data_IF_263795017195
#
_entry.id   IF_263795017195
#
_cell.length_a   1.000
_cell.length_b   1.000
_cell.length_c   1.000
_cell.angle_alpha   90.00
_cell.angle_beta   90.00
_cell.angle_gamma   90.00
#
_symmetry.space_group_name_H-M   'P 1'
#
loop_
_entity.id
_entity.type
_entity.pdbx_description
1 polymer ?
#
# COMPACT_ATOMS: atom_id res chain seq x y z
N UNK A 1 15.59 19.05 2.50
CA UNK A 1 15.65 18.09 1.23
C UNK A 1 14.06 17.51 0.74
N UNK A 2 13.55 17.55 -0.42
CA UNK A 2 13.06 17.00 -0.87
C UNK A 2 12.97 15.74 -1.44
N UNK A 3 13.46 14.87 -0.87
CA UNK A 3 14.08 13.25 -0.76
C UNK A 3 13.40 13.05 -2.38
N UNK A 4 13.84 12.58 -3.33
CA UNK A 4 13.29 11.69 -3.80
C UNK A 4 12.93 10.33 -4.33
N UNK A 5 11.43 10.69 -4.52
CA UNK A 5 10.08 9.56 -4.43
C UNK A 5 10.16 8.47 -5.83
N UNK A 6 11.54 8.42 -6.44
CA UNK A 6 11.38 7.48 -7.97
C UNK A 6 10.78 8.34 -9.17
N UNK A 7 10.31 7.71 -9.84
CA UNK A 7 9.63 8.37 -11.07
C UNK A 7 9.13 9.28 -10.79
N UNK A 8 8.45 9.68 -9.98
CA UNK A 8 7.83 10.88 -9.93
C UNK A 8 8.34 12.14 -9.98
N UNK A 9 9.73 12.24 -9.20
CA UNK A 9 10.93 13.51 -9.04
C UNK A 9 11.58 13.58 -10.30
N UNK A 10 11.46 12.90 -11.48
CA UNK A 10 12.17 12.97 -13.01
C UNK A 10 10.72 13.66 -13.98
N UNK A 11 9.95 13.47 -13.39
CA UNK A 11 8.29 14.10 -14.34
C UNK A 11 7.78 15.28 -13.48
N UNK A 12 7.82 15.05 -12.30
CA UNK A 12 6.67 16.13 -11.51
C UNK A 12 7.35 16.29 -10.25
N UNK A 13 6.96 17.66 -9.97
CA UNK A 13 7.13 18.09 -8.61
C UNK A 13 5.40 18.11 -8.11
N UNK A 14 5.04 16.59 -7.04
CA UNK A 14 3.64 16.54 -7.15
C UNK A 14 3.17 17.62 -6.03
N UNK A 15 2.29 18.92 -6.16
CA UNK A 15 1.72 19.38 -4.88
C UNK A 15 0.16 19.34 -4.40
N UNK A 16 -0.30 19.35 -3.45
CA UNK A 16 -1.54 18.97 -3.20
C UNK A 16 -2.03 20.59 -2.38
N UNK A 17 -1.14 21.79 -2.31
CA UNK A 17 -1.70 22.62 -2.20
C UNK A 17 -1.39 23.93 -3.04
N UNK A 18 -2.04 25.00 -3.02
CA UNK A 18 -1.38 26.50 -3.67
C UNK A 18 -0.17 26.96 -2.83
N UNK A 19 -0.05 26.52 -1.15
CA UNK A 19 1.42 26.81 -0.53
C UNK A 19 2.83 26.15 -0.97
N UNK A 20 2.79 24.70 -1.57
CA UNK A 20 3.43 23.91 -1.91
C UNK A 20 3.32 24.49 -3.48
N UNK A 21 3.35 24.91 -3.66
CA UNK A 21 3.31 25.29 -5.40
C UNK A 21 4.13 27.09 -5.34
N UNK A 22 3.71 27.49 -4.50
CA UNK A 22 4.69 28.99 -4.16
C UNK A 22 5.97 28.70 -3.49
N UNK A 23 6.09 27.82 -3.00
CA UNK A 23 7.31 27.21 -2.31
C UNK A 23 8.31 27.12 -3.78
N UNK A 24 7.87 26.37 -4.54
CA UNK A 24 8.20 25.65 -5.49
C UNK A 24 8.52 26.88 -6.40
N UNK A 25 7.68 27.40 -6.89
CA UNK A 25 7.80 28.85 -7.23
C UNK A 25 8.57 30.21 -7.27
N UNK A 26 8.81 29.93 -5.34
CA UNK A 26 9.89 30.76 -5.07
C UNK A 26 11.31 30.10 -5.38
N UNK A 27 11.32 29.00 -5.02
CA UNK A 27 12.83 28.11 -4.73
C UNK A 27 13.44 28.18 -6.60
N UNK A 28 12.44 28.10 -7.30
CA UNK A 28 12.60 28.26 -8.69
C UNK A 28 12.98 29.55 -9.33
N UNK A 29 12.37 30.28 -8.96
CA UNK A 29 13.08 31.61 -9.26
C UNK A 29 14.66 32.14 -8.55
N UNK A 30 14.61 31.77 -7.79
CA UNK A 30 16.23 31.79 -7.17
C UNK A 30 17.18 30.88 -7.30
N UNK A 31 16.71 30.14 -8.15
CA UNK A 31 17.65 28.75 -8.69
C UNK A 31 17.48 29.15 -10.13
N UNK A 32 16.81 30.31 -10.81
CA UNK A 32 16.60 30.87 -12.13
C UNK A 32 16.13 29.60 -13.22
N UNK A 33 15.80 28.40 -12.94
CA UNK A 33 15.06 27.09 -13.38
C UNK A 33 13.72 27.29 -13.61
N UNK A 34 13.39 26.74 -14.46
CA UNK A 34 11.68 26.20 -14.93
C UNK A 34 11.29 25.12 -13.85
N UNK A 35 10.78 24.87 -13.29
CA UNK A 35 10.14 23.47 -12.46
C UNK A 35 9.03 22.67 -13.21
N UNK A 36 9.06 21.38 -13.73
CA UNK A 36 8.27 20.19 -13.96
C UNK A 36 7.43 20.50 -13.02
N UNK A 37 5.75 20.63 -12.34
CA UNK A 37 5.13 20.39 -11.54
C UNK A 37 3.51 18.94 -11.92
N UNK A 38 3.38 18.57 -11.26
CA UNK A 38 2.10 17.22 -11.05
C UNK A 38 1.05 18.39 -9.80
N UNK A 39 -0.19 18.71 -10.64
CA UNK A 39 -1.29 18.68 -9.45
C UNK A 39 -1.81 16.91 -9.22
N UNK A 40 -1.82 17.46 -7.96
CA UNK A 40 -2.93 16.28 -7.38
C UNK A 40 -4.00 16.38 -7.50
N UNK A 41 -5.26 15.96 -7.87
CA UNK A 41 -6.54 15.94 -7.86
C UNK A 41 -7.05 14.86 -7.15
N UNK A 42 -8.27 15.36 -6.09
CA UNK A 42 -8.80 14.75 -5.33
C UNK A 42 -10.31 14.03 -6.20
N UNK A 43 -10.57 13.35 -6.60
CA UNK A 43 -11.44 12.87 -7.79
C UNK A 43 -13.43 12.84 -6.97
N UNK A 44 -12.85 12.67 -5.61
CA UNK A 44 -14.20 12.52 -4.93
C UNK A 44 -14.46 11.28 -5.32
N UNK A 45 -13.88 10.33 -5.17
CA UNK A 45 -14.31 8.38 -5.70
C UNK A 45 -14.42 7.57 -4.46
N UNK A 46 -15.42 7.08 -4.12
CA UNK A 46 -15.07 6.41 -2.96
C UNK A 46 -14.69 4.58 -3.43
N UNK A 47 -13.47 4.57 -2.90
CA UNK A 47 -12.71 3.54 -3.38
C UNK A 47 -13.47 2.15 -3.02
N UNK A 48 -14.32 2.27 -2.42
CA UNK A 48 -14.95 0.76 -1.25
C UNK A 48 -14.09 0.02 -0.62
N UNK A 49 -13.48 0.79 -0.18
CA UNK A 49 -11.67 -0.33 0.58
C UNK A 49 -12.07 0.28 2.49
N UNK A 50 -11.03 -0.11 2.99
CA UNK A 50 -10.78 0.23 4.50
C UNK A 50 -10.65 1.90 4.22
N UNK A 51 -12.02 2.66 5.53
CA UNK A 51 -11.38 3.63 5.11
C UNK A 51 -10.24 4.50 5.93
N UNK A 52 -9.03 3.90 6.68
CA UNK A 52 -7.68 4.24 7.20
C UNK A 52 -7.03 4.46 5.82
N UNK A 53 -7.11 3.21 4.31
CA UNK A 53 -6.24 3.94 3.43
C UNK A 53 -6.99 4.29 2.16
N UNK A 54 -8.44 4.73 2.96
CA UNK A 54 -9.02 5.28 1.36
C UNK A 54 -8.20 6.98 1.15
N UNK A 55 -8.03 7.49 -0.32
CA UNK A 55 -7.19 8.62 -0.38
C UNK A 55 -8.19 9.47 -1.28
N UNK A 56 -9.08 9.33 -1.81
CA UNK A 56 -10.17 9.88 -2.70
C UNK A 56 -11.00 10.52 -2.36
N UNK A 57 -11.92 10.60 -0.97
CA UNK A 57 -12.95 10.68 -0.97
C UNK A 57 -12.88 12.66 -0.58
N UNK A 58 -13.87 13.28 -0.87
CA UNK A 58 -13.71 15.01 -0.12
C UNK A 58 -13.08 15.19 0.50
N UNK A 59 -13.39 14.57 1.87
CA UNK A 59 -12.92 14.43 3.46
C UNK A 59 -11.26 13.97 3.59
N UNK A 60 -10.74 13.30 2.68
CA UNK A 60 -9.25 12.23 3.14
C UNK A 60 -8.45 13.77 2.58
N UNK A 61 -7.54 13.65 3.37
CA UNK A 61 -6.17 15.32 3.54
C UNK A 61 -5.64 15.45 2.33
N UNK A 62 -5.81 14.43 0.85
CA UNK A 62 -4.96 14.07 0.12
C UNK A 62 -5.50 14.88 -1.56
N UNK A 63 -4.89 15.96 -1.74
CA UNK A 63 -5.50 16.51 -2.82
C UNK A 63 -5.44 17.75 -2.97
N UNK A 64 -5.99 18.62 -4.34
CA UNK A 64 -7.05 19.49 -4.30
C UNK A 64 -8.26 19.15 -4.81
N UNK A 65 -9.61 20.17 -4.61
CA UNK A 65 -10.38 19.86 -4.62
C UNK A 65 -10.40 20.16 -6.36
N UNK A 66 -11.39 19.72 -7.24
CA UNK A 66 -12.07 19.99 -8.72
C UNK A 66 -11.61 21.70 -8.70
N UNK A 67 -12.68 22.38 -8.12
CA UNK A 67 -12.60 23.58 -8.13
C UNK A 67 -11.45 24.65 -7.51
N UNK A 68 -10.22 24.03 -6.57
CA UNK A 68 -9.20 24.74 -6.17
C UNK A 68 -8.38 24.55 -6.99
N UNK A 69 -8.31 23.46 -7.64
CA UNK A 69 -6.96 23.15 -9.04
C UNK A 69 -7.31 23.88 -10.34
N UNK A 70 -8.36 23.97 -10.70
CA UNK A 70 -8.63 24.81 -11.78
C UNK A 70 -8.07 26.10 -11.55
N UNK A 71 -8.71 26.91 -10.47
CA UNK A 71 -7.92 28.35 -9.84
C UNK A 71 -6.32 28.14 -9.75
N UNK A 72 -6.02 26.99 -8.79
CA UNK A 72 -4.77 27.14 -9.05
C UNK A 72 -3.98 27.13 -10.27
N UNK A 73 -4.03 26.25 -11.68
CA UNK A 73 -3.55 26.30 -12.64
C UNK A 73 -4.07 27.23 -13.25
N UNK A 74 -5.18 28.05 -13.31
CA UNK A 74 -5.49 29.29 -14.40
C UNK A 74 -5.00 30.58 -13.50
N UNK A 75 -4.45 30.44 -11.95
CA UNK A 75 -3.42 31.67 -11.79
C UNK A 75 -2.33 31.82 -11.95
N UNK A 76 -1.50 30.61 -12.39
CA UNK A 76 -0.42 29.94 -12.60
C UNK A 76 0.02 29.64 -13.57
N UNK A 77 -0.59 29.48 -15.25
CA UNK A 77 -0.60 28.36 -16.06
C UNK A 77 0.48 29.28 -17.01
N UNK A 78 0.56 30.93 -16.67
CA UNK A 78 1.61 31.70 -17.39
C UNK A 78 2.43 32.07 -16.99
N UNK A 79 3.14 31.49 -15.17
CA UNK A 79 3.95 31.71 -14.88
C UNK A 79 5.46 30.64 -15.71
N UNK A 80 6.59 32.05 -15.66
CA UNK A 80 7.78 31.35 -16.36
C UNK A 80 9.12 30.85 -15.20
N UNK A 81 8.06 30.34 -13.82
CA UNK A 81 9.08 29.21 -12.81
C UNK A 81 8.52 28.14 -12.99
N UNK A 82 7.50 27.45 -13.60
CA UNK A 82 7.13 26.89 -13.31
C UNK A 82 6.15 25.66 -14.52
N UNK A 83 6.09 24.26 -14.95
CA UNK A 83 5.39 23.99 -16.19
C UNK A 83 4.34 22.84 -15.27
N UNK A 84 2.80 23.21 -15.56
CA UNK A 84 2.37 21.76 -15.05
C UNK A 84 2.53 20.51 -16.38
N UNK A 85 2.85 19.83 -16.09
CA UNK A 85 3.23 18.50 -16.91
C UNK A 85 2.31 17.32 -16.35
N UNK A 86 2.12 17.12 -14.97
CA UNK A 86 1.25 16.01 -14.61
C UNK A 86 0.22 16.25 -13.58
N UNK A 87 -0.70 15.55 -14.33
CA UNK A 87 -1.89 15.50 -13.94
C UNK A 87 -2.08 14.36 -12.92
N UNK A 88 -2.45 14.31 -11.44
CA UNK A 88 -2.34 13.16 -10.54
C UNK A 88 -3.81 12.68 -9.52
N UNK A 89 -4.04 11.11 -9.76
CA UNK A 89 -4.60 10.73 -8.82
C UNK A 89 -4.83 9.91 -7.94
N UNK A 90 -5.14 9.65 -6.83
CA UNK A 90 -4.80 8.36 -6.37
C UNK A 90 -5.92 8.00 -5.40
N UNK A 91 -6.90 7.10 -5.44
CA UNK A 91 -8.11 6.53 -4.62
C UNK A 91 -8.15 5.81 -4.13
N UNK A 92 -6.87 5.38 -3.25
CA UNK A 92 -6.74 4.21 -2.18
C UNK A 92 -6.05 3.55 -2.35
N UNK A 93 -6.21 2.37 -1.48
CA UNK A 93 -5.35 0.84 -1.32
C UNK A 93 -6.35 0.12 -1.36
N UNK A 94 -6.02 -1.22 -2.19
CA UNK A 94 -6.51 -2.56 -1.51
C UNK A 94 -7.71 -3.13 -2.40
N UNK A 95 -8.03 -2.24 -3.99
CA UNK A 95 -9.16 -2.11 -4.62
C UNK A 95 -8.99 -2.97 -5.38
N UNK A 96 -10.21 -3.88 -5.31
CA UNK A 96 -10.42 -5.92 -5.55
C UNK A 96 -11.43 -5.30 -7.52
N UNK A 97 -11.73 -4.12 -7.29
CA UNK A 97 -12.93 -4.13 -8.73
C UNK A 97 -12.04 -2.85 -9.30
N UNK A 98 -12.50 -3.03 -10.47
CA UNK A 98 -11.91 -2.17 -11.71
C UNK A 98 -13.24 -0.74 -11.58
N UNK A 99 -14.82 -1.22 -10.98
CA UNK A 99 -15.51 0.07 -11.06
C UNK A 99 -15.04 1.67 -10.27
N UNK A 100 -14.42 1.53 -9.33
CA UNK A 100 -13.91 2.69 -8.81
C UNK A 100 -12.90 3.30 -10.12
N UNK A 101 -11.91 2.66 -10.60
CA UNK A 101 -11.09 3.13 -11.33
C UNK A 101 -12.09 4.15 -12.82
N UNK A 102 -12.67 3.17 -12.94
CA UNK A 102 -13.73 3.70 -14.28
C UNK A 102 -14.49 5.06 -13.59
N UNK A 103 -14.48 5.10 -12.95
CA UNK A 103 -15.44 6.16 -12.00
C UNK A 103 -14.04 7.55 -12.13
N UNK A 104 -12.80 7.32 -11.51
CA UNK A 104 -12.22 8.28 -11.48
C UNK A 104 -11.24 8.14 -12.91
N UNK A 105 -11.51 7.86 -14.09
CA UNK A 105 -10.76 7.90 -15.25
C UNK A 105 -12.26 8.98 -15.53
N UNK A 106 -13.17 9.12 -15.36
CA UNK A 106 -14.43 9.41 -15.76
C UNK A 106 -14.41 10.88 -15.60
N UNK A 107 -14.03 10.96 -13.70
CA UNK A 107 -14.13 12.19 -13.42
C UNK A 107 -12.40 13.40 -13.83
N UNK A 108 -11.53 12.43 -13.86
CA UNK A 108 -10.02 13.05 -14.85
C UNK A 108 -10.12 13.22 -16.00
N UNK A 109 -11.39 12.73 -16.98
CA UNK A 109 -12.06 13.00 -18.39
C UNK A 109 -12.46 14.72 -18.52
N UNK A 110 -13.73 14.58 -17.17
CA UNK A 110 -14.01 15.85 -17.09
C UNK A 110 -13.16 16.99 -16.77
N UNK A 111 -12.22 16.54 -15.70
CA UNK A 111 -11.39 17.77 -15.19
C UNK A 111 -10.72 18.21 -16.48
N UNK A 112 -10.20 17.39 -17.77
CA UNK A 112 -9.69 17.76 -18.46
C UNK A 112 -10.01 18.53 -19.61
N UNK A 113 -11.37 18.35 -19.77
CA UNK A 113 -12.17 19.27 -20.73
C UNK A 113 -11.97 20.53 -19.78
N UNK A 114 -12.12 20.98 -18.78
CA UNK A 114 -12.47 22.21 -18.10
C UNK A 114 -10.82 23.04 -18.07
N UNK A 115 -9.93 22.46 -18.17
CA UNK A 115 -8.69 22.93 -17.96
C UNK A 115 -8.10 23.60 -19.30
N UNK A 116 -7.09 24.92 -18.93
CA UNK A 116 -6.60 25.49 -20.30
C UNK A 116 -5.08 25.23 -20.23
N UNK A 117 -5.08 24.14 -20.08
CA UNK A 117 -3.42 23.54 -20.09
C UNK A 117 -3.37 21.82 -20.45
N UNK A 118 -2.31 21.68 -21.36
CA UNK A 118 -2.22 20.44 -21.92
C UNK A 118 -1.25 19.51 -20.77
N UNK A 119 -1.80 18.74 -20.43
CA UNK A 119 -0.53 17.49 -19.63
C UNK A 119 -0.07 16.85 -20.63
N UNK A 120 0.97 16.62 -20.36
CA UNK A 120 2.19 15.27 -21.09
C UNK A 120 1.86 14.09 -20.12
N UNK A 121 1.53 14.18 -19.06
CA UNK A 121 1.41 12.53 -18.05
C UNK A 121 0.02 12.67 -17.34
N UNK A 122 -0.27 11.93 -16.95
CA UNK A 122 -1.55 11.36 -16.31
C UNK A 122 -1.17 10.06 -15.00
N UNK A 123 -1.05 10.44 -13.86
CA UNK A 123 -0.81 9.59 -13.29
C UNK A 123 -1.80 8.79 -12.17
N UNK A 124 -2.45 7.96 -12.54
CA UNK A 124 -3.48 7.15 -12.09
C UNK A 124 -3.28 6.69 -10.63
N UNK A 125 -2.03 6.54 -10.11
CA UNK A 125 -1.94 5.84 -9.28
C UNK A 125 -1.46 4.61 -8.74
N UNK A 126 -1.90 4.23 -7.74
CA UNK A 126 -1.66 2.36 -7.67
C UNK A 126 -2.97 2.03 -7.28
N UNK A 127 -3.16 1.08 -6.18
CA UNK A 127 -4.13 1.09 -5.13
C UNK A 127 -4.79 -0.51 -5.34
N UNK A 128 -3.98 -1.07 -6.91
CA UNK A 128 -4.37 -2.09 -7.44
C UNK A 128 -4.14 -3.62 -5.81
N UNK A 129 -5.46 -4.10 -5.71
CA UNK A 129 -5.09 -4.82 -4.20
C UNK A 129 -4.95 -6.07 -5.08
N UNK A 130 -4.71 -6.92 -3.58
CA UNK A 130 -4.55 -8.52 -3.87
C UNK A 130 -5.82 -9.63 -3.01
N UNK A 131 -5.81 -10.33 -3.62
CA UNK A 131 -7.10 -10.81 -2.16
C UNK A 131 -6.44 -11.87 -1.56
N UNK A 132 -6.10 -11.48 -0.09
CA UNK A 132 -5.64 -12.09 0.91
C UNK A 132 -6.44 -13.35 1.58
N UNK A 133 -7.69 -14.14 1.19
CA UNK A 133 -9.12 -14.72 1.10
C UNK A 133 -7.85 -16.02 0.41
N UNK A 134 -8.23 -16.82 0.43
CA UNK A 134 -8.20 -18.26 0.04
C UNK A 134 -9.21 -18.63 -1.45
N UNK A 135 -10.21 -17.93 -1.55
CA UNK A 135 -10.60 -17.95 -3.45
C UNK A 135 -9.73 -17.36 -4.22
N UNK A 136 -8.96 -16.54 -3.92
CA UNK A 136 -7.68 -15.55 -4.63
C UNK A 136 -8.65 -15.03 -5.69
N UNK A 137 -9.03 -13.60 -5.95
CA UNK A 137 -10.09 -13.05 -7.02
C UNK A 137 -8.72 -12.39 -7.03
N UNK A 138 -8.49 -12.38 -8.03
CA UNK A 138 -8.03 -12.11 -9.42
C UNK A 138 -8.03 -10.44 -10.02
N UNK A 139 -7.36 -9.49 -9.53
CA UNK A 139 -7.78 -8.21 -9.94
C UNK A 139 -7.75 -8.08 -11.54
N UNK A 140 -8.67 -7.44 -12.10
CA UNK A 140 -8.61 -7.72 -13.61
C UNK A 140 -8.06 -6.16 -14.49
N UNK A 141 -6.48 -6.79 -14.57
CA UNK A 141 -5.67 -6.04 -15.03
C UNK A 141 -6.17 -5.92 -16.06
N UNK A 142 -6.45 -6.27 -17.28
CA UNK A 142 -6.55 -6.72 -18.77
C UNK A 142 -7.93 -5.44 -19.07
N UNK A 143 -8.74 -5.49 -18.33
CA UNK A 143 -9.95 -4.44 -18.16
C UNK A 143 -9.34 -2.91 -17.95
N UNK A 144 -8.77 -2.77 -16.97
CA UNK A 144 -8.19 -1.80 -16.38
C UNK A 144 -7.02 -1.12 -17.49
N UNK A 145 -6.19 -2.36 -18.06
CA UNK A 145 -5.59 -1.50 -19.04
C UNK A 145 -5.74 -1.23 -20.10
N UNK A 146 -7.18 -1.50 -21.42
CA UNK A 146 -7.72 -1.33 -21.79
C UNK A 146 -8.81 0.10 -21.54
N UNK A 147 -9.20 0.18 -20.98
CA UNK A 147 -9.57 1.70 -20.46
C UNK A 147 -8.57 2.58 -20.33
N UNK A 148 -7.35 2.51 -19.83
CA UNK A 148 -6.66 3.49 -19.55
C UNK A 148 -5.81 3.80 -21.09
N UNK A 149 -5.74 2.85 -21.81
CA UNK A 149 -5.21 2.95 -23.29
C UNK A 149 -6.15 3.86 -23.82
N UNK A 150 -7.37 3.22 -23.74
CA UNK A 150 -8.61 4.62 -24.54
C UNK A 150 -8.38 5.94 -23.84
N UNK A 151 -8.06 5.59 -22.58
CA UNK A 151 -8.13 7.06 -22.09
C UNK A 151 -6.94 7.87 -22.57
N UNK A 152 -6.01 7.33 -22.28
CA UNK A 152 -4.59 8.09 -23.55
C UNK A 152 -4.78 8.28 -24.77
N UNK A 153 -5.32 7.24 -25.27
CA UNK A 153 -5.11 7.86 -26.77
C UNK A 153 -6.50 9.08 -27.17
N UNK A 154 -7.18 9.36 -26.84
CA UNK A 154 -8.25 10.18 -26.46
C UNK A 154 -7.72 11.76 -25.83
N UNK A 155 -6.98 11.25 -24.91
CA UNK A 155 -6.40 12.99 -24.38
C UNK A 155 -4.67 13.09 -24.98
N UNK A 156 -4.09 11.93 -25.63
CA UNK A 156 -2.99 12.62 -26.20
C UNK A 156 -1.87 12.94 -25.17
N UNK A 157 -1.98 11.89 -23.82
CA UNK A 157 -1.51 11.56 -22.58
C UNK A 157 -0.35 10.74 -22.50
N UNK A 158 0.64 10.80 -21.41
CA UNK A 158 1.46 9.67 -21.63
C UNK A 158 0.58 8.95 -20.08
N UNK A 159 0.70 7.73 -19.66
CA UNK A 159 0.08 7.31 -18.53
C UNK A 159 1.26 7.26 -17.67
N UNK A 160 1.22 7.43 -16.22
CA UNK A 160 2.11 6.71 -15.33
C UNK A 160 1.34 5.84 -13.91
N UNK A 161 1.32 4.82 -14.03
CA UNK A 161 1.31 3.76 -13.16
C UNK A 161 1.79 3.66 -11.53
N UNK A 162 1.79 3.37 -10.27
CA UNK A 162 2.35 3.29 -9.02
C UNK A 162 2.15 1.99 -8.44
N UNK A 163 2.12 0.91 -9.05
CA UNK A 163 1.86 -0.38 -8.41
C UNK A 163 2.32 -0.50 -7.38
N UNK A 164 1.99 -0.77 -5.95
CA UNK A 164 2.74 -1.24 -4.95
C UNK A 164 2.31 -2.79 -4.38
N UNK A 165 1.50 -3.13 -3.86
CA UNK A 165 0.69 -4.22 -3.37
C UNK A 165 0.67 -5.28 -4.34
N UNK A 166 -0.02 -4.58 -5.53
CA UNK A 166 -0.30 -5.61 -6.67
C UNK A 166 1.10 -6.81 -7.42
N UNK A 167 2.15 -5.31 -7.00
CA UNK A 167 3.14 -6.28 -7.36
C UNK A 167 4.24 -7.51 -6.18
N UNK A 168 3.93 -6.83 -5.38
CA UNK A 168 4.75 -7.39 -4.23
C UNK A 168 3.91 -8.37 -2.71
N UNK A 169 2.70 -7.66 -2.82
CA UNK A 169 2.19 -8.16 -1.61
C UNK A 169 1.97 -9.81 -1.76
N UNK A 170 2.10 -10.66 -2.20
CA UNK A 170 1.95 -12.22 -2.21
C UNK A 170 3.28 -12.98 -2.50
N UNK A 171 4.74 -11.80 -2.93
CA UNK A 171 6.24 -12.64 -2.87
C UNK A 171 6.66 -12.66 -1.41
N UNK A 172 5.93 -12.47 -0.63
CA UNK A 172 6.42 -12.73 1.12
C UNK A 172 5.66 -13.63 1.92
N UNK A 173 6.07 -13.92 2.75
CA UNK A 173 5.88 -14.48 4.05
C UNK A 173 6.44 -14.59 5.27
N UNK A 174 5.64 -14.60 6.39
CA UNK A 174 6.29 -14.32 7.90
C UNK A 174 6.26 -15.66 8.04
N UNK A 175 8.03 -16.66 8.81
CA UNK A 175 8.05 -17.52 9.17
C UNK A 175 7.72 -17.67 10.45
N UNK A 176 7.10 -18.21 11.10
CA UNK A 176 7.20 -18.28 12.72
C UNK A 176 6.81 -19.38 13.31
N UNK A 177 7.54 -19.40 14.65
CA UNK A 177 7.36 -21.00 15.71
C UNK A 177 6.43 -20.63 16.57
N UNK A 178 5.79 -21.80 16.63
CA UNK A 178 4.82 -21.96 17.73
C UNK A 178 5.63 -22.04 19.09
N UNK A 179 5.57 -21.47 19.94
CA UNK A 179 6.31 -21.21 21.08
C UNK A 179 5.72 -22.00 22.26
N UNK A 180 4.39 -21.67 22.50
CA UNK A 180 3.55 -22.55 23.38
C UNK A 180 1.92 -22.64 23.10
N UNK A 181 1.14 -23.81 23.22
CA UNK A 181 0.00 -23.59 23.59
C UNK A 181 -1.10 -23.70 24.36
N UNK A 182 -1.60 -22.55 24.86
CA UNK A 182 -2.33 -22.78 25.91
C UNK A 182 -3.49 -22.86 25.84
N UNK A 183 -4.26 -24.26 26.35
CA UNK A 183 -6.04 -24.78 25.77
C UNK A 183 -6.34 -23.63 26.74
N UNK A 184 -7.68 -23.67 26.49
CA UNK A 184 -8.99 -23.27 27.05
C UNK A 184 -10.35 -24.11 26.39
N UNK A 185 -11.50 -23.44 27.37
CA UNK A 185 -12.58 -24.63 27.43
C UNK A 185 -13.17 -24.67 25.85
N UNK A 186 -13.18 -23.53 24.71
CA UNK A 186 -13.86 -22.80 23.44
C UNK A 186 -12.71 -23.04 22.44
N UNK A 187 -11.51 -22.75 22.94
CA UNK A 187 -10.25 -22.42 21.73
C UNK A 187 -9.03 -22.53 22.53
N UNK A 188 -8.40 -22.83 21.83
CA UNK A 188 -7.05 -23.11 21.67
C UNK A 188 -6.11 -21.75 21.35
N UNK A 189 -5.22 -21.04 22.35
CA UNK A 189 -4.39 -19.93 21.93
C UNK A 189 -2.95 -20.70 21.50
N UNK A 190 -3.02 -20.13 20.12
CA UNK A 190 -0.92 -20.95 19.64
C UNK A 190 -0.68 -19.71 19.98
N UNK A 191 0.00 -19.72 20.75
CA UNK A 191 1.57 -18.40 20.99
C UNK A 191 2.85 -18.76 20.01
N UNK A 192 2.94 -17.42 19.28
CA UNK A 192 4.00 -17.64 17.81
C UNK A 192 5.10 -16.14 18.67
N UNK A 193 5.98 -17.31 18.11
CA UNK A 193 7.73 -15.79 18.34
C UNK A 193 6.94 -14.41 17.34
N UNK A 194 6.73 -14.41 16.39
CA UNK A 194 5.94 -13.62 15.99
C UNK A 194 4.85 -12.67 16.09
N UNK A 195 5.21 -10.95 16.78
CA UNK A 195 4.30 -10.47 17.25
C UNK A 195 3.40 -9.39 16.35
N UNK A 196 2.92 -8.46 16.48
CA UNK A 196 2.20 -7.12 15.88
C UNK A 196 3.46 -6.36 15.96
N UNK A 197 4.53 -6.30 16.64
CA UNK A 197 5.93 -5.82 16.33
C UNK A 197 6.27 -6.12 14.84
N UNK A 198 6.30 -7.25 14.30
CA UNK A 198 6.72 -7.60 12.63
C UNK A 198 5.56 -7.75 12.46
N UNK A 199 4.30 -7.65 12.70
CA UNK A 199 3.67 -7.60 11.39
C UNK A 199 2.44 -6.85 11.99
N UNK A 200 2.18 -5.48 12.07
CA UNK A 200 1.56 -4.90 12.56
C UNK A 200 -0.18 -4.77 11.85
N UNK A 201 -0.55 -4.83 10.75
CA UNK A 201 -1.18 -4.80 9.66
C UNK A 201 -2.82 -6.01 10.04
N UNK A 202 -2.74 -7.06 10.95
CA UNK A 202 -3.77 -7.02 11.65
C UNK A 202 -4.64 -6.35 12.24
N UNK A 203 -3.47 -6.11 13.43
CA UNK A 203 -3.56 -5.38 15.21
C UNK A 203 -4.31 -3.72 14.72
N UNK A 204 -3.70 -3.60 12.96
CA UNK A 204 -4.05 -1.90 12.78
C UNK A 204 -5.26 -1.65 11.94
N UNK A 205 -5.52 -2.37 10.95
CA UNK A 205 -6.34 -2.73 9.54
C UNK A 205 -7.44 -3.63 10.36
N UNK A 206 -7.14 -4.39 10.80
CA UNK A 206 -8.01 -6.23 10.71
C UNK A 206 -7.79 -6.55 9.62
N UNK A 207 -6.28 -6.47 9.12
CA UNK A 207 -6.22 -7.60 7.79
C UNK A 207 -6.26 -8.59 8.12
N UNK A 208 -6.26 -9.60 7.32
CA UNK A 208 -6.46 -11.42 7.50
C UNK A 208 -5.61 -12.09 6.56
N UNK A 209 -3.79 -12.53 7.46
CA UNK A 209 -2.64 -13.29 6.58
C UNK A 209 -3.28 -14.48 6.92
N UNK A 210 -3.40 -15.35 5.52
CA UNK A 210 -3.97 -16.70 5.86
C UNK A 210 -2.40 -17.40 6.78
N UNK A 211 -2.94 -18.37 7.31
CA UNK A 211 -1.71 -19.18 8.36
C UNK A 211 -1.90 -20.42 7.94
N UNK A 212 -0.67 -21.31 7.54
CA UNK A 212 -0.65 -22.41 7.07
C UNK A 212 0.61 -23.07 7.96
N UNK A 213 0.31 -24.33 8.48
CA UNK A 213 1.78 -25.00 8.73
C UNK A 213 2.74 -24.77 7.41
N UNK A 214 3.89 -25.15 8.50
CA UNK A 214 5.38 -25.23 7.42
C UNK A 214 5.16 -27.18 6.79
N UNK A 215 4.67 -27.69 7.83
CA UNK A 215 4.80 -29.39 7.44
C UNK A 215 3.07 -29.87 7.20
N UNK A 216 2.62 -30.12 6.45
CA UNK A 216 0.90 -30.68 6.55
C UNK A 216 1.12 -31.95 7.51
N UNK A 217 -0.54 -32.11 8.01
CA UNK A 217 -0.63 -33.24 8.76
C UNK A 217 -1.95 -33.27 8.68
N UNK A 218 -2.27 -34.89 8.57
CA UNK A 218 -4.10 -34.76 8.36
C UNK A 218 -5.05 -34.89 9.82
N UNK A 219 -4.28 -35.36 10.96
CA UNK A 219 -5.00 -34.81 11.77
C UNK A 219 -5.41 -33.40 12.30
N UNK A 220 -6.59 -33.06 12.86
CA UNK A 220 -7.22 -31.99 12.84
C UNK A 220 -7.61 -31.70 14.27
N UNK A 221 -7.17 -30.25 14.87
CA UNK A 221 -8.00 -29.49 15.80
C UNK A 221 -9.22 -29.93 15.71
N UNK A 222 -9.46 -30.24 16.97
CA UNK A 222 -10.82 -30.22 17.81
C UNK A 222 -11.64 -28.75 17.53
N UNK A 223 -11.00 -27.59 18.33
CA UNK A 223 -11.06 -26.77 18.72
C UNK A 223 -10.84 -25.26 17.91
N UNK A 224 -11.27 -24.41 17.71
CA UNK A 224 -10.69 -23.20 16.73
C UNK A 224 -9.10 -22.75 17.69
N UNK A 225 -8.41 -22.55 17.02
CA UNK A 225 -6.60 -21.67 16.80
C UNK A 225 -7.23 -20.28 16.71
N UNK A 226 -6.60 -20.11 17.53
CA UNK A 226 -6.58 -18.14 18.19
C UNK A 226 -4.98 -18.02 18.41
N UNK A 227 -4.27 -17.36 16.92
CA UNK A 227 -2.47 -17.28 16.59
C UNK A 227 -2.71 -15.86 17.25
N UNK A 228 -1.68 -15.93 18.12
CA UNK A 228 -1.64 -15.07 18.71
C UNK A 228 -0.20 -14.62 18.91
N UNK A 229 0.97 -13.01 19.38
CA UNK A 229 2.22 -13.06 19.62
C UNK A 229 2.40 -12.87 20.90
N UNK A 230 3.34 -12.61 21.42
CA UNK A 230 3.63 -12.64 22.76
C UNK A 230 3.90 -10.92 23.05
N UNK A 231 2.81 -9.92 22.86
CA UNK A 231 3.13 -8.58 23.11
C UNK A 231 1.90 -8.32 24.04
N UNK A 232 1.79 -7.76 25.17
CA UNK A 232 1.36 -7.55 26.01
C UNK A 232 0.09 -6.82 25.90
N UNK A 233 -0.58 -6.90 24.40
CA UNK A 233 -1.80 -6.07 23.96
C UNK A 233 -2.31 -7.34 23.20
N UNK A 234 -4.10 -7.10 23.83
CA UNK A 234 -5.47 -7.97 23.81
C UNK A 234 -5.18 -7.94 21.54
N UNK A 235 -4.54 -7.09 20.91
CA UNK A 235 -4.70 -6.90 19.97
C UNK A 235 -3.38 -7.79 18.94
N UNK A 236 -2.53 -7.88 19.79
CA UNK A 236 -1.62 -9.11 19.55
C UNK A 236 -1.80 -10.22 18.81
N UNK A 237 -2.95 -9.63 17.48
CA UNK A 237 -3.34 -11.23 17.12
C UNK A 237 -3.49 -11.27 16.27
N UNK A 238 -2.84 -12.56 15.02
CA UNK A 238 -2.80 -12.32 13.58
C UNK A 238 -4.44 -13.17 13.23
N UNK A 239 -4.81 -14.38 13.22
CA UNK A 239 -6.14 -14.91 13.15
C UNK A 239 -6.36 -15.73 13.72
N UNK A 240 -7.98 -15.85 13.40
CA UNK A 240 -8.88 -17.94 14.28
C UNK A 240 -9.35 -18.30 13.56
N UNK A 241 -8.59 -19.45 13.58
CA UNK A 241 -8.96 -20.45 12.37
C UNK A 241 -9.81 -21.71 13.10
N UNK A 242 -11.04 -22.11 12.44
CA UNK A 242 -11.56 -23.73 12.66
C UNK A 242 -10.99 -24.45 11.87
N UNK A 243 -11.29 -25.64 12.01
CA UNK A 243 -10.86 -26.93 11.49
C UNK A 243 -8.97 -27.28 10.63
N UNK A 244 -8.28 -26.34 11.79
CA UNK A 244 -6.71 -26.29 11.34
C UNK A 244 -5.89 -27.88 11.83
N UNK A 245 -4.93 -28.35 11.13
CA UNK A 245 -4.27 -29.28 11.44
C UNK A 245 -3.79 -29.00 13.26
N UNK A 246 -4.03 -29.99 14.20
CA UNK A 246 -3.21 -30.07 14.95
C UNK A 246 -1.76 -30.14 15.42
N UNK A 247 -1.14 -28.54 15.91
CA UNK A 247 -0.09 -28.49 16.40
C UNK A 247 0.76 -28.82 17.48
N UNK A 248 1.67 -28.67 17.29
CA UNK A 248 2.90 -29.21 18.79
C UNK A 248 3.58 -27.78 18.92
N UNK A 249 3.83 -27.46 19.80
CA UNK A 249 5.31 -26.87 20.25
C UNK A 249 6.29 -26.93 19.40
N UNK A 250 6.96 -25.81 18.96
CA UNK A 250 8.21 -25.97 18.24
C UNK A 250 8.05 -26.23 16.80
N UNK A 251 6.30 -26.27 16.76
CA UNK A 251 6.12 -26.57 14.73
C UNK A 251 6.15 -25.09 14.26
N UNK A 252 6.49 -25.38 12.85
CA UNK A 252 6.81 -24.02 12.37
C UNK A 252 5.09 -23.87 11.23
N UNK A 253 4.43 -22.04 11.44
CA UNK A 253 3.28 -21.88 10.83
C UNK A 253 3.96 -20.54 9.62
N UNK A 254 3.89 -20.51 8.71
CA UNK A 254 3.72 -19.51 7.84
C UNK A 254 2.89 -18.50 7.47
N UNK A 255 2.86 -17.13 7.80
CA UNK A 255 1.96 -16.06 7.56
C UNK A 255 1.98 -15.86 6.15
N UNK A 256 1.19 -16.32 5.67
CA UNK A 256 0.89 -15.52 3.87
C UNK A 256 0.82 -14.02 3.55
N UNK A 257 1.48 -13.76 2.25
CA UNK A 257 1.12 -12.14 1.13
C UNK A 257 1.15 -11.20 2.38
N UNK A 258 2.59 -11.31 3.01
CA UNK A 258 3.26 -10.42 4.08
C UNK A 258 4.07 -9.37 3.14
N UNK A 259 4.56 -9.46 1.83
CA UNK A 259 5.33 -8.92 0.84
C UNK A 259 5.03 -6.99 1.26
N UNK A 260 4.33 -6.87 0.96
CA UNK A 260 3.60 -5.41 1.09
C UNK A 260 3.07 -4.57 2.10
N UNK A 261 4.00 -4.05 3.35
CA UNK A 261 3.69 -3.50 4.02
C UNK A 261 3.63 -4.39 5.70
N UNK A 262 4.31 -5.56 5.07
CA UNK A 262 4.66 -6.27 6.24
C UNK A 262 6.13 -5.84 6.64
N UNK A 263 6.94 -6.04 6.25
CA UNK A 263 8.85 -5.89 7.04
C UNK A 263 8.46 -3.75 7.16
N UNK A 264 8.09 -3.32 6.33
CA UNK A 264 8.48 -2.10 6.30
C UNK A 264 7.50 -0.86 7.34
N UNK A 265 6.31 -1.73 8.03
CA UNK A 265 5.67 -1.22 9.60
C UNK A 265 6.07 -2.17 10.45
N UNK A 266 7.36 -3.03 10.16
CA UNK A 266 7.41 -3.94 11.64
C UNK A 266 8.10 -2.71 12.55
N UNK A 267 7.84 -2.55 13.90
CA UNK A 267 8.72 -1.42 14.95
C UNK A 267 9.63 -2.51 16.47
N UNK A 268 10.24 -1.71 16.73
CA UNK A 268 11.03 -2.30 17.77
C UNK A 268 9.84 -1.78 19.20
N UNK A 269 8.69 -2.35 19.23
CA UNK A 269 7.82 -2.57 19.86
C UNK A 269 8.18 -3.39 21.21
N UNK A 270 7.84 -3.08 22.46
CA UNK A 270 8.45 -3.97 23.87
C UNK A 270 9.37 -4.27 23.58
N UNK A 271 10.93 -3.18 23.09
CA UNK A 271 11.96 -3.31 22.68
C UNK A 271 12.25 -5.18 22.33
N UNK A 272 11.51 -5.40 21.15
CA UNK A 272 11.78 -6.68 19.68
C UNK A 272 12.42 -6.14 18.97
N UNK A 273 13.81 -7.31 18.78
CA UNK A 273 14.35 -7.08 17.93
C UNK A 273 13.41 -7.44 15.92
N UNK A 274 13.74 -6.33 15.18
CA UNK A 274 13.33 -6.84 13.92
C UNK A 274 13.77 -7.66 13.45
N UNK A 275 12.80 -8.65 12.66
CA UNK A 275 13.44 -10.13 11.89
C UNK A 275 14.28 -9.94 10.70
N UNK A 276 15.01 -11.10 10.38
CA UNK A 276 15.86 -11.12 8.88
C UNK A 276 14.75 -11.08 7.93
N UNK A 277 15.70 -10.72 7.20
CA UNK A 277 14.73 -10.62 5.51
C UNK A 277 15.52 -11.47 4.37
N UNK A 278 15.11 -12.50 4.28
CA UNK A 278 15.87 -13.62 3.19
C UNK A 278 15.07 -13.29 1.76
N UNK A 279 15.60 -13.15 0.72
CA UNK A 279 15.31 -13.41 -0.50
C UNK A 279 15.76 -14.99 -1.21
N UNK A 280 14.38 -15.39 -1.46
CA UNK A 280 14.51 -16.94 -2.32
C UNK A 280 14.43 -16.60 -3.82
N UNK A 281 15.53 -16.79 -4.39
CA UNK A 281 15.54 -17.26 -5.58
C UNK A 281 15.76 -18.85 -6.25
N UNK A 282 15.04 -19.26 -6.56
CA UNK A 282 14.87 -20.61 -7.18
C UNK A 282 15.58 -21.41 -5.69
N UNK A 283 16.69 -21.96 -5.99
CA UNK A 283 17.06 -22.67 -4.83
C UNK A 283 18.39 -22.06 -4.20
N UNK A 284 18.57 -20.86 -4.59
CA UNK A 284 19.39 -19.88 -3.95
C UNK A 284 18.90 -18.97 -2.69
N UNK A 285 19.35 -18.69 -1.55
CA UNK A 285 18.76 -18.14 -0.60
C UNK A 285 20.35 -16.44 0.00
N UNK A 286 19.37 -16.07 0.23
CA UNK A 286 20.92 -14.34 0.09
C UNK A 286 19.71 -13.61 1.52
N UNK A 287 21.16 -13.38 2.83
CA UNK A 287 19.87 -12.31 3.37
C UNK A 287 20.36 -10.40 3.06
N UNK A 288 19.12 -10.51 3.01
CA UNK A 288 18.63 -8.87 2.30
C UNK A 288 18.65 -8.08 3.15
N UNK A 289 18.15 -8.41 5.17
CA UNK A 289 18.46 -7.25 6.15
C UNK A 289 18.76 -8.74 6.42
N UNK A 290 19.74 -8.34 7.80
CA UNK A 290 19.71 -9.20 9.02
C UNK A 290 19.35 -8.95 10.05
N UNK A 291 18.68 -9.95 11.15
CA UNK A 291 17.90 -9.45 12.16
C UNK A 291 18.81 -8.72 13.10
N UNK A 292 18.15 -7.83 13.80
CA UNK A 292 18.54 -7.10 15.00
C UNK A 292 18.91 -7.85 16.07
N UNK A 293 19.89 -7.36 16.17
CA UNK A 293 20.11 -7.26 18.04
C UNK A 293 20.17 -6.86 18.82
N UNK A 294 19.52 -7.42 20.37
CA UNK A 294 19.71 -6.42 21.55
C UNK A 294 20.49 -5.10 21.54
N UNK A 295 21.93 -5.24 21.13
CA UNK A 295 22.66 -4.56 20.99
C UNK A 295 22.09 -3.62 20.38
N UNK A 296 21.81 -3.62 18.87
CA UNK A 296 21.26 -2.71 17.98
C UNK A 296 20.12 -2.07 18.77
N UNK A 297 19.74 -2.20 19.56
CA UNK A 297 18.80 -1.64 20.07
C UNK A 297 18.82 -0.86 21.74
N UNK A 298 19.87 -0.47 22.00
CA UNK A 298 20.90 -0.17 23.39
C UNK A 298 22.39 0.54 22.61
#
# INVERSE_FOLDING_TARGET
SLGSRGLGDVYKRQVESESELKNIINLSKNKKTVVNVGIRLNPNVNAQTIGKISTGRMQDKFGLTFKDAIKIIDKYKNSNSIRFKCLSVHIGSQILSNVPYQKMIRVVNNFLEKVSVNFEYVDFGGGMGIDYSSNKKTFDFKKLALEIYKFSKRNECKIILEPGRSIIGDTAVLISKVIYIKESPTKDFIILDAGMNDLIRPALYNAKHMIIPAIKSSKKSKKEYDFVGPICETSDRFLKMKKFQKLNEGEIVILKDVGAYGYVLSSNYNVRPMPKEVLVDKSKTQIISKRQSIKDLI
#
